data_IF_517200782382
#
_entry.id   IF_517200782382
#
_cell.length_a   1.000
_cell.length_b   1.000
_cell.length_c   1.000
_cell.angle_alpha   90.00
_cell.angle_beta   90.00
_cell.angle_gamma   90.00
#
_symmetry.space_group_name_H-M   'P 1'
#
loop_
_entity.id
_entity.type
_entity.pdbx_description
1 polymer ?
#
# COMPACT_ATOMS: atom_id res chain seq x y z
N UNK A 1 -7.79 -12.00 -11.75
CA UNK A 1 -7.87 -11.19 -12.84
C UNK A 1 -6.23 -11.21 -12.99
N UNK A 2 -6.18 -10.77 -14.37
CA UNK A 2 -4.97 -10.61 -15.14
C UNK A 2 -4.27 -8.84 -15.07
N UNK A 3 -3.68 -8.54 -14.58
CA UNK A 3 -3.45 -6.85 -14.48
C UNK A 3 -2.93 -6.42 -15.96
N UNK A 4 -3.85 -5.46 -16.31
CA UNK A 4 -3.84 -4.78 -17.84
C UNK A 4 -2.18 -4.35 -17.63
N UNK A 5 -1.35 -3.76 -18.93
CA UNK A 5 -1.09 -2.75 -18.88
C UNK A 5 -0.19 -1.40 -18.28
N UNK A 6 0.38 -1.06 -17.55
CA UNK A 6 1.03 -0.11 -16.49
C UNK A 6 -0.24 0.38 -15.21
N UNK A 7 -0.60 -1.12 -14.80
CA UNK A 7 -1.25 -1.00 -13.61
C UNK A 7 -0.78 -0.22 -12.84
N UNK A 8 0.84 -0.79 -12.51
CA UNK A 8 2.17 -0.15 -11.44
C UNK A 8 1.56 1.73 -11.40
N UNK A 9 1.00 2.03 -12.36
CA UNK A 9 0.96 3.28 -12.04
C UNK A 9 -0.64 3.96 -11.85
N UNK A 10 -1.26 2.77 -11.21
CA UNK A 10 -3.01 2.78 -10.87
C UNK A 10 -2.38 2.51 -9.48
N UNK A 11 -1.08 2.31 -8.98
CA UNK A 11 -1.19 1.66 -7.22
C UNK A 11 -1.51 2.92 -6.39
N UNK A 12 -2.58 2.87 -5.61
CA UNK A 12 -2.90 3.71 -4.32
C UNK A 12 -1.76 4.41 -3.52
N UNK A 13 -1.58 5.58 -2.82
CA UNK A 13 -0.33 5.90 -2.44
C UNK A 13 -1.16 5.05 -0.97
N UNK A 14 -0.22 5.19 -0.05
CA UNK A 14 -0.24 4.89 1.70
C UNK A 14 -1.33 6.08 2.08
N UNK A 15 -0.59 7.16 1.84
CA UNK A 15 -1.33 8.49 2.83
C UNK A 15 -2.79 8.77 2.04
N UNK A 16 -3.72 8.80 2.12
CA UNK A 16 -4.90 9.48 1.58
C UNK A 16 -4.89 10.42 2.21
N UNK A 17 -6.02 11.96 1.13
CA UNK A 17 -6.06 13.25 1.47
C UNK A 17 -6.42 13.40 2.72
N UNK A 18 -7.32 12.58 3.52
CA UNK A 18 -7.84 12.79 4.55
C UNK A 18 -6.16 12.30 5.70
N UNK A 19 -6.23 13.75 7.01
CA UNK A 19 -5.05 13.78 7.80
C UNK A 19 -5.12 12.82 9.07
N UNK A 20 -3.93 12.06 8.87
CA UNK A 20 -3.86 10.86 9.45
C UNK A 20 -4.79 10.00 9.64
N UNK A 21 -5.26 9.39 8.23
CA UNK A 21 -5.97 8.42 7.44
C UNK A 21 -5.10 7.50 6.60
N UNK A 22 -4.68 6.42 6.59
CA UNK A 22 -3.57 5.62 5.71
C UNK A 22 -4.77 4.47 5.12
N UNK A 23 -3.90 3.72 4.23
CA UNK A 23 -4.88 2.97 3.46
C UNK A 23 -3.35 2.35 3.23
N UNK A 24 -3.73 1.22 3.60
CA UNK A 24 -2.76 -0.17 3.56
C UNK A 24 -3.70 -1.13 2.91
N UNK A 25 -3.48 -1.78 1.66
CA UNK A 25 -4.17 -2.78 1.11
C UNK A 25 -3.40 -3.87 -0.14
N UNK A 26 -4.21 -4.88 -0.23
CA UNK A 26 -3.44 -5.96 -1.31
C UNK A 26 -2.86 -5.10 -2.51
N UNK A 27 -3.97 -4.10 -2.95
CA UNK A 27 -3.21 -2.93 -4.56
C UNK A 27 -2.11 -2.84 -4.19
N UNK A 28 -1.52 -2.32 -2.80
CA UNK A 28 -0.25 -1.45 -2.55
C UNK A 28 1.22 -2.85 -2.70
N UNK A 29 0.81 -4.25 -2.77
CA UNK A 29 1.38 -5.18 -2.77
C UNK A 29 1.89 -5.55 -4.41
N UNK A 30 1.21 -5.17 -5.46
CA UNK A 30 1.43 -5.27 -6.60
C UNK A 30 3.30 -5.27 -7.00
N UNK A 31 4.16 -5.94 -7.87
CA UNK A 31 3.64 -7.23 -8.22
C UNK A 31 3.75 -8.47 -7.48
N UNK A 32 3.99 -8.01 -6.66
CA UNK A 32 4.20 -9.51 -5.50
C UNK A 32 3.21 -9.78 -5.17
N UNK A 33 3.27 -11.38 -4.95
CA UNK A 33 1.90 -12.23 -4.15
C UNK A 33 1.87 -11.49 -2.58
N UNK A 34 0.67 -12.05 -2.46
CA UNK A 34 -0.29 -10.81 -1.43
C UNK A 34 0.09 -12.15 -0.01
N UNK A 35 1.02 -11.91 0.21
CA UNK A 35 1.55 -13.28 1.40
C UNK A 35 1.33 -12.19 2.50
N UNK A 36 1.29 -13.00 3.74
CA UNK A 36 1.32 -12.02 4.81
C UNK A 36 2.71 -11.18 5.42
N UNK A 37 4.15 -11.62 4.45
CA UNK A 37 5.38 -10.95 4.82
C UNK A 37 4.88 -9.50 3.98
N UNK A 38 4.03 -9.05 3.14
CA UNK A 38 3.99 -8.20 2.76
C UNK A 38 3.12 -7.04 3.38
N UNK A 39 2.11 -8.16 4.19
CA UNK A 39 0.98 -7.36 4.60
C UNK A 39 2.15 -6.35 6.16
N UNK A 40 2.70 -7.32 6.53
CA UNK A 40 3.13 -7.09 8.00
C UNK A 40 4.27 -5.34 7.47
N UNK A 41 5.09 -5.47 6.45
CA UNK A 41 6.16 -4.74 6.06
C UNK A 41 5.23 -3.39 5.29
N UNK A 42 3.86 -3.61 4.90
CA UNK A 42 2.70 -2.23 4.34
C UNK A 42 2.65 -1.42 6.14
N UNK A 43 2.35 -2.63 6.87
CA UNK A 43 1.83 -2.29 8.36
C UNK A 43 3.22 -1.12 9.31
N UNK A 44 4.13 -2.03 8.90
CA UNK A 44 5.17 -0.83 9.16
C UNK A 44 5.59 0.09 8.69
N UNK A 45 5.61 0.14 7.34
CA UNK A 45 5.51 1.59 6.68
C UNK A 45 4.50 2.48 6.77
N UNK A 46 3.49 2.09 7.27
CA UNK A 46 2.16 3.25 7.24
C UNK A 46 2.62 3.75 9.00
N UNK A 47 2.82 2.91 9.84
CA UNK A 47 3.22 3.03 11.16
C UNK A 47 4.69 4.42 10.87
N UNK A 48 5.39 3.84 10.20
CA UNK A 48 6.73 4.79 9.67
C UNK A 48 6.28 6.31 9.24
N UNK A 49 5.02 6.40 8.82
CA UNK A 49 4.63 7.35 7.80
C UNK A 49 3.54 8.29 8.91
N UNK A 50 3.25 7.03 9.80
CA UNK A 50 2.03 7.77 11.07
C UNK A 50 2.86 8.63 12.42
N UNK A 51 3.99 8.07 12.26
CA UNK A 51 5.48 8.46 13.58
C UNK A 51 5.56 9.75 12.81
N UNK A 52 5.10 10.64 11.98
CA UNK A 52 6.05 11.37 11.33
C UNK A 52 5.49 12.64 11.30
N UNK A 53 3.92 12.67 12.21
CA UNK A 53 3.59 13.59 12.03
C UNK A 53 3.34 14.46 13.45
#
# INVERSE_FOLDING_TARGET
>A
PVPLLNHSQLIPDLATPIRGLYWASMSQVYPWDRGTNYAVELGRRVAALAERI
#
